data_IF_144974041006
#
_entry.id   IF_144974041006
#
_cell.length_a   1.000
_cell.length_b   1.000
_cell.length_c   1.000
_cell.angle_alpha   90.00
_cell.angle_beta   90.00
_cell.angle_gamma   90.00
#
_symmetry.space_group_name_H-M   'P 1'
#
loop_
_entity.id
_entity.type
_entity.pdbx_description
1 polymer ?
#
# COMPACT_ATOMS: atom_id res chain seq x y z
N UNK A 1 10.09 -37.72 -28.63
CA UNK A 1 11.55 -37.55 -27.65
C UNK A 1 11.22 -38.64 -26.73
N UNK A 2 12.61 -39.40 -26.44
CA UNK A 2 12.97 -40.46 -25.98
C UNK A 2 12.13 -40.13 -24.12
N UNK A 3 11.76 -41.54 -24.04
CA UNK A 3 11.35 -41.35 -22.59
C UNK A 3 12.28 -40.48 -21.60
N UNK A 4 11.33 -40.21 -20.35
CA UNK A 4 11.89 -39.50 -19.38
C UNK A 4 11.31 -39.92 -18.37
N UNK A 5 11.38 -40.42 -17.14
CA UNK A 5 10.43 -40.50 -15.57
C UNK A 5 10.78 -39.50 -15.12
N UNK A 6 10.13 -38.07 -15.30
CA UNK A 6 10.34 -36.82 -15.22
C UNK A 6 8.79 -37.28 -13.61
N UNK A 7 9.43 -36.85 -12.43
CA UNK A 7 8.53 -37.00 -11.28
C UNK A 7 8.53 -35.35 -11.07
N UNK A 8 7.60 -35.16 -10.95
CA UNK A 8 7.06 -33.73 -10.12
C UNK A 8 5.55 -33.12 -10.16
N UNK A 9 5.14 -32.37 -9.53
CA UNK A 9 3.89 -31.67 -9.52
C UNK A 9 3.63 -30.85 -10.53
N UNK A 10 2.57 -30.73 -11.34
CA UNK A 10 2.03 -30.11 -12.09
C UNK A 10 1.73 -28.40 -12.24
N UNK A 11 2.05 -27.29 -12.69
CA UNK A 11 1.95 -25.50 -12.61
C UNK A 11 0.96 -25.28 -11.07
N UNK A 12 -0.15 -26.24 -11.71
CA UNK A 12 -1.29 -26.23 -10.78
C UNK A 12 -1.20 -26.74 -9.47
N UNK A 13 -1.18 -27.61 -9.58
CA UNK A 13 -0.72 -28.43 -8.23
C UNK A 13 0.50 -27.73 -7.09
N UNK A 14 1.60 -27.02 -7.95
CA UNK A 14 2.30 -26.34 -7.55
C UNK A 14 1.91 -25.20 -6.50
N UNK A 15 0.62 -24.22 -7.45
CA UNK A 15 0.19 -22.79 -6.97
C UNK A 15 -0.67 -23.42 -5.93
N UNK A 16 -1.46 -24.48 -5.88
CA UNK A 16 -2.42 -24.95 -4.76
C UNK A 16 -1.98 -25.66 -3.71
N UNK A 17 -0.26 -25.77 -3.49
CA UNK A 17 0.32 -26.17 -2.50
C UNK A 17 0.89 -24.91 -1.94
N UNK A 18 0.52 -23.69 -2.37
CA UNK A 18 0.78 -22.50 -1.28
C UNK A 18 -0.09 -22.28 -0.58
N UNK A 19 0.47 -22.22 0.57
CA UNK A 19 -0.34 -21.68 2.07
C UNK A 19 -0.65 -20.24 2.16
N UNK A 20 -1.47 -19.97 1.68
CA UNK A 20 -2.24 -19.12 2.00
C UNK A 20 -1.47 -17.85 3.27
N UNK A 21 -1.35 -16.76 3.48
CA UNK A 21 -0.80 -15.84 4.22
C UNK A 21 -2.08 -15.69 5.09
N UNK A 22 -1.88 -15.42 6.52
CA UNK A 22 -2.61 -14.86 7.52
C UNK A 22 -2.81 -13.52 6.98
N UNK A 23 -4.47 -13.71 6.86
CA UNK A 23 -4.92 -11.86 6.78
C UNK A 23 -4.77 -11.08 7.54
N UNK A 24 -4.70 -9.72 7.94
CA UNK A 24 -4.66 -9.07 9.03
C UNK A 24 -5.66 -8.20 9.33
N UNK A 25 -7.25 -9.02 9.63
CA UNK A 25 -8.37 -8.28 10.30
C UNK A 25 -8.16 -7.76 11.56
N UNK A 26 -7.57 -8.44 12.46
CA UNK A 26 -7.88 -7.23 13.60
C UNK A 26 -6.92 -6.00 13.44
N UNK A 27 -6.09 -5.74 12.83
CA UNK A 27 -5.45 -4.42 12.47
C UNK A 27 -6.24 -3.26 12.14
N UNK A 28 -6.26 -2.37 12.47
CA UNK A 28 -7.00 -0.92 11.62
C UNK A 28 -6.98 -1.02 10.50
N UNK A 29 -8.72 -0.56 9.94
CA UNK A 29 -8.84 -0.06 8.58
C UNK A 29 -7.47 0.62 7.62
N UNK A 30 -6.64 -0.19 6.65
CA UNK A 30 -6.14 0.91 5.62
C UNK A 30 -6.67 -0.14 4.16
N UNK A 31 -6.68 1.22 3.38
CA UNK A 31 -7.72 1.15 2.24
C UNK A 31 -6.76 1.47 0.89
N UNK A 32 -6.00 1.83 0.18
CA UNK A 32 -5.19 2.52 -0.09
C UNK A 32 -5.80 2.39 -1.94
N UNK A 33 -6.21 3.69 -2.12
CA UNK A 33 -7.11 3.87 -3.38
C UNK A 33 -6.26 3.20 -4.44
N UNK A 34 -7.05 2.53 -5.36
CA UNK A 34 -6.21 2.47 -6.72
C UNK A 34 -7.30 3.74 -8.03
N UNK A 35 -8.83 3.82 -7.94
CA UNK A 35 -9.52 4.73 -8.89
C UNK A 35 -10.33 5.16 -8.07
N UNK A 36 -11.15 6.25 -8.43
CA UNK A 36 -12.40 6.78 -7.78
C UNK A 36 -12.84 7.28 -8.97
N UNK A 37 -14.59 6.58 -9.64
CA UNK A 37 -15.61 6.95 -10.17
C UNK A 37 -16.66 7.63 -9.39
N UNK A 38 -17.25 8.36 -10.40
CA UNK A 38 -18.76 8.88 -10.35
C UNK A 38 -19.90 8.02 -11.09
N UNK A 39 -20.46 7.42 -10.43
CA UNK A 39 -21.51 6.47 -11.01
C UNK A 39 -22.92 6.99 -10.66
N UNK A 40 -23.80 7.55 -12.23
CA UNK A 40 -25.01 8.15 -12.43
C UNK A 40 -25.95 7.90 -11.24
N UNK A 41 -26.45 8.55 -10.13
CA UNK A 41 -27.67 7.84 -9.36
C UNK A 41 -26.87 6.93 -7.80
N UNK A 42 -25.96 6.97 -7.92
CA UNK A 42 -25.02 6.08 -6.69
C UNK A 42 -24.22 7.05 -6.20
N UNK A 43 -23.29 8.10 -6.82
CA UNK A 43 -22.70 8.83 -6.50
C UNK A 43 -21.34 8.50 -6.61
N UNK A 44 -20.44 8.69 -5.57
CA UNK A 44 -18.46 8.22 -5.85
C UNK A 44 -18.38 6.99 -5.13
N UNK A 45 -18.08 6.59 -5.99
CA UNK A 45 -17.09 5.39 -5.64
C UNK A 45 -15.85 4.96 -5.88
N UNK A 46 -14.88 4.90 -4.63
CA UNK A 46 -13.31 4.67 -4.57
C UNK A 46 -13.29 3.03 -5.18
N UNK A 47 -12.66 2.76 -5.26
CA UNK A 47 -12.09 1.24 -5.59
C UNK A 47 -10.40 0.98 -5.05
N UNK A 48 -9.98 -0.12 -4.40
CA UNK A 48 -9.23 -0.35 -4.24
C UNK A 48 -9.13 -1.35 -3.36
N UNK A 49 -7.75 -1.84 -3.07
CA UNK A 49 -7.49 -3.19 -1.97
C UNK A 49 -7.24 -2.94 -0.97
N UNK A 50 -8.36 -3.97 0.15
CA UNK A 50 -8.10 -3.87 2.06
C UNK A 50 -6.66 -4.24 1.90
N UNK A 51 -5.68 -3.34 2.58
CA UNK A 51 -4.49 -4.19 3.22
C UNK A 51 -4.83 -4.50 4.55
N UNK A 52 -5.49 -3.80 5.16
CA UNK A 52 -5.17 -4.36 6.71
C UNK A 52 -7.20 -4.18 7.41
N UNK A 53 -7.33 -4.73 8.61
CA UNK A 53 -8.50 -4.56 9.50
C UNK A 53 -9.58 -4.63 7.86
N UNK A 54 -11.23 -4.81 8.23
CA UNK A 54 -12.36 -4.52 7.85
C UNK A 54 -12.94 -3.55 7.43
N UNK A 55 -13.42 -3.41 6.60
CA UNK A 55 -14.56 -2.31 5.20
C UNK A 55 -16.00 -3.00 5.74
N UNK A 56 -17.20 -2.60 6.29
CA UNK A 56 -18.64 -2.76 6.41
C UNK A 56 -19.23 -1.37 5.93
N UNK A 57 -20.28 -1.70 5.13
CA UNK A 57 -21.49 -0.81 5.27
C UNK A 57 -21.97 0.21 6.85
N UNK A 58 -22.47 1.30 6.12
CA UNK A 58 -22.38 1.79 7.93
C UNK A 58 -21.33 2.09 8.58
N UNK A 59 -19.54 2.25 8.18
CA UNK A 59 -18.31 2.52 9.01
C UNK A 59 -18.39 4.09 8.54
N UNK A 60 -17.91 4.55 9.11
CA UNK A 60 -17.01 5.50 8.75
C UNK A 60 -16.01 5.70 8.49
N UNK A 61 -15.58 6.32 7.60
CA UNK A 61 -14.34 6.14 7.22
C UNK A 61 -13.24 7.52 6.78
N UNK A 62 -12.40 7.96 7.30
CA UNK A 62 -11.30 8.95 6.57
C UNK A 62 -10.78 9.02 5.22
N UNK A 63 -10.15 9.44 4.71
CA UNK A 63 -9.36 9.39 3.41
C UNK A 63 -8.15 10.44 3.95
N UNK A 64 -7.07 10.04 3.71
CA UNK A 64 -5.42 10.84 4.21
C UNK A 64 -4.96 10.66 2.99
N UNK A 65 -4.43 11.89 2.78
CA UNK A 65 -3.83 13.20 3.30
C UNK A 65 -5.01 14.30 3.66
N UNK A 66 -5.46 14.00 2.66
CA UNK A 66 -7.05 14.75 2.76
C UNK A 66 -7.41 15.45 4.14
N UNK A 67 -8.17 14.55 4.55
CA UNK A 67 -8.62 14.63 5.93
C UNK A 67 -10.29 14.60 5.54
N UNK A 68 -10.91 14.07 4.72
CA UNK A 68 -12.32 13.79 4.15
C UNK A 68 -12.52 12.64 5.00
N UNK A 69 -13.42 12.81 5.74
CA UNK A 69 -14.46 11.69 6.07
C UNK A 69 -16.02 11.74 5.71
N UNK A 70 -16.47 10.48 6.08
CA UNK A 70 -17.75 10.19 5.34
C UNK A 70 -18.08 9.02 5.53
N UNK A 71 -19.22 8.36 5.84
CA UNK A 71 -19.91 7.00 5.80
C UNK A 71 -20.57 6.38 4.40
N UNK A 72 -19.48 4.98 4.38
CA UNK A 72 -19.79 3.56 3.81
C UNK A 72 -21.15 3.50 3.25
N UNK A 73 -21.61 3.34 2.29
CA UNK A 73 -22.79 2.72 1.88
C UNK A 73 -23.27 1.97 2.05
N UNK A 74 -22.26 1.27 0.80
CA UNK A 74 -22.55 -0.04 -0.17
C UNK A 74 -20.53 -0.83 -0.13
N UNK A 75 -20.91 -2.25 -0.19
CA UNK A 75 -19.47 -2.03 -0.30
C UNK A 75 -19.53 -3.68 -1.61
N UNK A 76 -18.79 -3.52 -2.32
CA UNK A 76 -19.09 -4.68 -3.90
C UNK A 76 -17.73 -5.33 -4.25
N UNK A 77 -17.64 -6.55 -4.72
CA UNK A 77 -16.97 -7.04 -5.94
C UNK A 77 -17.84 -8.00 -6.51
N UNK A 78 -16.73 -7.65 -7.88
CA UNK A 78 -17.11 -8.49 -8.85
C UNK A 78 -18.91 -8.27 -9.14
N UNK A 79 -19.52 -7.51 -8.79
CA UNK A 79 -20.67 -6.85 -8.99
C UNK A 79 -22.11 -7.24 -8.05
N UNK A 80 -21.09 -8.03 -6.76
CA UNK A 80 -21.84 -8.73 -5.70
C UNK A 80 -21.88 -7.55 -4.81
N UNK A 81 -22.98 -7.27 -4.15
CA UNK A 81 -22.98 -6.90 -2.63
C UNK A 81 -21.98 -7.83 -1.44
N UNK A 82 -21.36 -6.89 -0.58
CA UNK A 82 -20.76 -7.54 0.59
C UNK A 82 -21.27 -6.91 1.70
N UNK A 83 -21.55 -7.46 2.70
CA UNK A 83 -21.58 -7.29 3.86
C UNK A 83 -20.39 -7.37 4.80
N UNK A 84 -19.27 -7.57 4.31
CA UNK A 84 -17.96 -6.85 5.06
C UNK A 84 -16.67 -7.51 4.00
N UNK A 85 -16.13 -6.95 3.37
CA UNK A 85 -14.29 -6.91 2.73
C UNK A 85 -13.25 -7.05 3.72
N UNK A 86 -12.79 -7.73 3.44
CA UNK A 86 -11.51 -8.57 4.09
C UNK A 86 -10.49 -8.05 3.64
N UNK A 87 -8.73 -8.48 4.32
CA UNK A 87 -7.57 -7.82 3.87
C UNK A 87 -7.23 -8.67 2.49
N UNK A 88 -7.04 -8.22 1.47
CA UNK A 88 -6.85 -9.15 -0.02
C UNK A 88 -7.77 -8.64 -0.79
N UNK A 89 -9.16 -8.42 -0.82
CA UNK A 89 -10.52 -8.30 -1.48
C UNK A 89 -10.06 -6.85 -1.81
N UNK A 90 -10.31 -6.73 -3.08
CA UNK A 90 -10.50 -5.42 -4.36
C UNK A 90 -11.78 -5.00 -4.51
N UNK A 91 -12.51 -3.84 -3.65
CA UNK A 91 -13.68 -4.05 -3.85
C UNK A 91 -14.14 -2.42 -4.46
N UNK A 92 -14.99 -1.92 -5.07
CA UNK A 92 -15.82 -0.52 -4.80
C UNK A 92 -16.45 -0.34 -3.48
N UNK A 93 -16.93 1.28 -3.36
CA UNK A 93 -17.78 1.15 -2.02
C UNK A 93 -18.17 2.50 -2.32
N UNK A 94 -19.31 2.56 -1.53
CA UNK A 94 -20.10 3.91 -2.20
C UNK A 94 -20.17 5.03 -0.83
N UNK A 95 -19.42 5.84 -1.36
CA UNK A 95 -19.76 7.44 -0.24
C UNK A 95 -20.69 8.21 -0.31
N UNK A 96 -21.25 9.17 0.72
CA UNK A 96 -21.71 10.03 0.53
C UNK A 96 -21.27 11.33 0.32
N UNK A 97 -21.72 12.24 0.21
CA UNK A 97 -21.11 14.29 0.31
C UNK A 97 -19.39 14.16 0.37
N UNK A 98 -19.10 13.40 -0.83
CA UNK A 98 -17.44 13.40 -0.79
C UNK A 98 -17.53 13.29 -2.76
N UNK A 99 -16.67 14.71 -3.20
CA UNK A 99 -16.74 14.55 -4.87
C UNK A 99 -15.66 13.85 -5.22
N UNK A 100 -15.89 13.43 -6.59
CA UNK A 100 -14.59 12.72 -6.96
C UNK A 100 -13.36 13.82 -7.21
N UNK A 101 -13.48 14.69 -6.87
CA UNK A 101 -12.37 15.87 -7.12
C UNK A 101 -11.55 15.95 -5.51
N UNK A 102 -11.76 15.27 -4.82
CA UNK A 102 -12.02 15.73 -3.24
C UNK A 102 -11.22 14.13 -2.58
N UNK A 103 -11.01 13.18 -3.46
CA UNK A 103 -9.85 12.49 -3.01
C UNK A 103 -9.74 11.59 -4.40
N UNK A 104 -8.52 11.14 -4.68
CA UNK A 104 -8.22 10.21 -5.73
C UNK A 104 -7.04 9.24 -5.63
N UNK A 105 -6.67 8.40 -6.41
CA UNK A 105 -5.67 7.28 -6.30
C UNK A 105 -4.35 7.77 -5.57
N UNK A 106 -3.89 7.10 -4.65
CA UNK A 106 -2.96 7.52 -3.81
C UNK A 106 -3.24 7.82 -2.34
N UNK A 107 -4.38 8.57 -2.11
CA UNK A 107 -4.76 8.48 -0.71
C UNK A 107 -5.52 7.24 -0.25
N UNK A 108 -5.76 7.03 1.13
CA UNK A 108 -5.75 5.73 1.87
C UNK A 108 -7.06 6.02 2.54
N UNK A 109 -7.93 5.26 2.41
CA UNK A 109 -9.15 5.28 3.55
C UNK A 109 -9.01 4.55 4.81
N UNK A 110 -9.79 5.14 5.52
CA UNK A 110 -9.32 4.07 7.20
C UNK A 110 -10.50 4.35 7.81
N UNK A 111 -10.56 3.60 8.81
CA UNK A 111 -11.59 3.35 9.94
C UNK A 111 -11.28 5.02 10.57
N UNK A 112 -12.15 5.83 10.81
CA UNK A 112 -12.07 7.35 11.11
C UNK A 112 -12.11 7.32 12.76
N UNK A 113 -12.95 6.06 13.44
CA UNK A 113 -12.53 5.90 15.11
C UNK A 113 -11.57 4.83 15.39
N UNK A 114 -10.93 4.16 14.56
CA UNK A 114 -9.94 2.88 14.57
C UNK A 114 -8.32 3.44 14.49
N UNK A 115 -7.57 4.09 14.85
CA UNK A 115 -6.43 4.66 14.43
C UNK A 115 -6.64 5.25 12.60
N UNK A 116 -7.19 6.12 12.50
CA UNK A 116 -6.66 6.25 10.95
C UNK A 116 -6.25 6.78 10.19
N UNK A 117 -5.89 6.62 8.81
CA UNK A 117 -4.63 6.93 8.49
C UNK A 117 -4.18 8.41 8.37
N UNK A 118 -3.02 8.89 7.95
CA UNK A 118 -3.02 10.66 8.51
C UNK A 118 -1.58 10.57 7.36
N UNK A 119 -1.51 12.17 7.24
CA UNK A 119 -0.44 12.98 6.26
C UNK A 119 0.64 12.22 6.69
N UNK A 120 1.89 12.20 6.57
CA UNK A 120 3.41 12.14 6.74
C UNK A 120 3.84 12.95 6.52
N UNK A 121 4.35 14.55 7.21
CA UNK A 121 5.18 15.30 6.78
C UNK A 121 6.74 14.70 6.08
N UNK A 122 7.66 13.98 6.82
CA UNK A 122 8.29 12.97 6.42
C UNK A 122 8.57 11.78 7.42
N UNK A 123 9.19 11.27 6.61
CA UNK A 123 9.26 9.67 7.32
C UNK A 123 10.73 9.04 7.46
N UNK A 124 11.21 8.19 8.11
CA UNK A 124 12.49 7.60 8.10
C UNK A 124 12.24 5.70 7.68
N UNK A 125 12.72 5.79 6.50
CA UNK A 125 13.02 4.21 6.11
C UNK A 125 14.56 3.87 5.93
N UNK A 126 14.80 2.25 6.15
CA UNK A 126 15.44 1.41 5.45
C UNK A 126 15.46 1.17 4.36
N UNK A 127 16.66 1.79 3.55
CA UNK A 127 16.77 1.76 2.07
C UNK A 127 17.89 0.40 1.98
N UNK A 128 17.52 -0.14 0.48
CA UNK A 128 18.72 -0.78 0.38
C UNK A 128 18.86 -0.28 -1.22
N UNK A 129 19.81 -0.17 -1.70
CA UNK A 129 20.34 0.77 -3.01
C UNK A 129 20.36 -0.75 -3.62
N UNK A 130 19.78 -1.09 -4.83
CA UNK A 130 20.16 -1.67 -5.84
C UNK A 130 21.08 -0.77 -7.01
N UNK A 131 20.77 -1.36 -8.07
CA UNK A 131 21.26 -0.95 -9.15
C UNK A 131 21.27 0.59 -10.07
N UNK A 132 22.25 1.56 -8.98
CA UNK A 132 22.03 2.74 -9.62
C UNK A 132 22.87 3.26 -10.04
N UNK A 133 22.97 4.15 -11.34
CA UNK A 133 24.22 4.33 -12.23
C UNK A 133 25.34 5.60 -11.55
N UNK A 134 24.76 6.18 -10.32
CA UNK A 134 25.89 7.20 -9.62
C UNK A 134 25.63 6.96 -8.39
N UNK A 135 25.95 8.09 -7.63
CA UNK A 135 25.76 8.19 -5.80
C UNK A 135 24.62 8.92 -5.50
N UNK A 136 23.62 8.44 -4.30
CA UNK A 136 23.36 8.96 -3.69
C UNK A 136 23.28 9.94 -2.34
N UNK A 137 23.04 11.34 -2.62
CA UNK A 137 22.80 12.64 -1.34
C UNK A 137 21.90 13.08 -1.40
N UNK A 138 21.96 13.11 0.06
CA UNK A 138 21.24 13.77 0.76
C UNK A 138 20.76 15.31 -0.52
N UNK A 139 19.31 15.35 -0.28
CA UNK A 139 19.00 16.21 -1.84
C UNK A 139 18.86 16.01 -2.57
N UNK A 140 18.66 14.09 -2.92
CA UNK A 140 18.36 13.63 -4.34
C UNK A 140 16.68 13.40 -3.92
N UNK A 141 15.87 13.38 -4.87
CA UNK A 141 14.32 13.40 -5.14
C UNK A 141 14.00 12.36 -6.07
N UNK A 142 14.07 10.57 -5.63
CA UNK A 142 13.36 10.02 -6.39
C UNK A 142 11.98 10.31 -6.56
N UNK A 143 11.65 9.41 -7.28
CA UNK A 143 9.96 8.95 -7.43
C UNK A 143 9.29 7.94 -6.56
N UNK A 144 9.24 7.94 -5.39
CA UNK A 144 8.69 6.91 -4.15
C UNK A 144 7.57 6.54 -4.92
N UNK A 145 7.77 4.97 -5.37
CA UNK A 145 5.92 4.35 -4.95
C UNK A 145 5.55 3.95 -4.22
N UNK A 146 4.85 3.98 -2.67
CA UNK A 146 4.19 2.92 -1.80
C UNK A 146 2.65 2.84 -1.97
N UNK A 147 2.67 2.07 -2.07
CA UNK A 147 1.01 1.55 -1.81
C UNK A 147 0.46 1.88 -3.88
N UNK A 148 -0.25 2.49 -3.59
CA UNK A 148 -0.77 3.23 -5.03
C UNK A 148 -0.48 4.30 -5.19
N UNK A 149 0.22 4.81 -4.47
CA UNK A 149 0.98 6.59 -4.20
C UNK A 149 1.94 6.04 -5.54
N UNK A 150 2.45 7.61 -5.92
CA UNK A 150 3.54 7.70 -6.93
C UNK A 150 3.79 9.26 -7.04
N UNK A 151 5.02 9.51 -5.24
CA UNK A 151 5.20 10.77 -4.92
C UNK A 151 6.57 10.89 -5.67
N UNK A 152 7.66 12.14 -5.60
CA UNK A 152 8.70 12.82 -5.52
C UNK A 152 9.00 12.59 -4.20
N UNK A 153 9.85 12.20 -3.46
CA UNK A 153 10.55 12.26 -2.06
C UNK A 153 11.51 12.90 -2.34
N UNK A 154 12.22 13.90 -1.36
CA UNK A 154 13.46 13.96 -1.06
C UNK A 154 14.30 13.16 0.16
N UNK A 155 15.33 13.02 -0.19
CA UNK A 155 16.31 12.13 0.99
C UNK A 155 16.76 13.28 1.68
N UNK A 156 15.83 13.89 2.95
CA UNK A 156 16.38 15.12 3.60
C UNK A 156 17.77 15.04 4.13
N UNK A 157 17.74 13.41 4.59
CA UNK A 157 19.14 12.82 5.50
C UNK A 157 19.42 12.12 5.20
N UNK A 158 20.51 11.47 5.43
CA UNK A 158 21.32 10.17 5.22
C UNK A 158 21.96 9.74 6.73
N UNK A 159 20.88 9.41 7.63
CA UNK A 159 21.50 9.32 8.94
C UNK A 159 22.55 8.15 9.32
N UNK A 160 22.67 6.86 8.95
CA UNK A 160 23.47 5.85 8.96
C UNK A 160 23.76 4.90 7.97
N UNK A 161 24.70 4.35 7.83
CA UNK A 161 25.27 3.11 6.69
C UNK A 161 25.10 2.20 8.02
N UNK A 162 24.21 1.00 7.53
CA UNK A 162 23.70 -0.24 7.95
C UNK A 162 24.47 -1.43 7.17
N UNK A 163 25.13 -2.30 8.22
CA UNK A 163 25.11 -4.13 6.99
C UNK A 163 24.03 -4.59 6.57
N UNK A 164 23.11 -4.71 5.63
CA UNK A 164 22.20 -5.10 5.34
C UNK A 164 21.60 -6.65 5.45
N UNK A 165 22.61 -7.28 6.30
CA UNK A 165 22.47 -8.37 7.32
C UNK A 165 21.76 -8.70 8.72
N UNK A 166 22.87 -7.72 9.36
CA UNK A 166 23.01 -7.71 10.74
C UNK A 166 22.46 -6.64 11.09
N UNK A 167 21.70 -5.41 10.00
CA UNK A 167 21.42 -4.35 10.78
C UNK A 167 22.53 -3.20 11.53
N UNK A 168 23.44 -3.90 11.83
CA UNK A 168 24.68 -3.64 12.41
C UNK A 168 25.16 -1.96 11.60
N UNK A 169 25.03 -0.65 12.59
CA UNK A 169 25.74 0.47 12.00
C UNK A 169 27.30 0.25 11.39
N UNK A 170 27.86 0.68 10.53
CA UNK A 170 28.79 1.19 9.99
C UNK A 170 29.19 2.34 10.18
N UNK A 171 28.73 3.42 9.52
CA UNK A 171 28.94 4.78 9.90
C UNK A 171 27.57 5.48 9.56
N UNK A 172 28.13 6.66 10.97
CA UNK A 172 26.81 8.01 10.87
C UNK A 172 27.30 9.20 10.31
N UNK A 173 25.95 8.90 9.41
CA UNK A 173 25.87 10.40 8.43
C UNK A 173 26.54 10.44 6.95
N UNK A 174 26.62 9.33 6.61
CA UNK A 174 26.98 9.12 4.89
C UNK A 174 27.54 9.97 3.90
N UNK A 175 27.98 10.66 3.53
CA UNK A 175 28.17 11.62 2.58
C UNK A 175 27.53 11.12 0.99
N UNK A 176 27.15 9.96 1.02
CA UNK A 176 26.80 9.41 -0.31
C UNK A 176 26.19 8.13 -0.22
N UNK A 177 25.47 7.04 -0.81
CA UNK A 177 25.32 6.24 -0.82
C UNK A 177 25.78 5.40 -2.59
N UNK A 178 26.08 4.22 -2.35
CA UNK A 178 25.92 3.84 -3.64
C UNK A 178 25.38 2.51 -3.97
N UNK A 179 25.35 1.67 -5.38
CA UNK A 179 24.77 0.39 -5.35
C UNK A 179 24.93 -0.61 -4.22
N UNK A 180 24.37 -1.86 -3.68
CA UNK A 180 24.60 -2.61 -2.48
C UNK A 180 25.07 -2.02 -1.29
N UNK A 181 24.80 -0.75 -1.10
CA UNK A 181 24.57 -0.29 -0.01
C UNK A 181 22.86 -0.54 0.89
N UNK A 182 23.09 -0.32 2.04
CA UNK A 182 21.84 -0.38 2.79
C UNK A 182 22.12 0.66 4.28
N UNK A 183 20.88 1.36 3.99
CA UNK A 183 21.43 3.04 5.13
C UNK A 183 19.69 3.33 5.99
N UNK A 184 19.55 3.93 6.57
CA UNK A 184 18.63 4.63 7.50
C UNK A 184 18.39 5.83 6.89
#
# INVERSE_FOLDING_TARGET
RKDGNASGTTLLEALDAIQPPTRPTDKPLRLPLQDVYKIGGIGTVPVGRVETGILKPGMVVTFAPVNVTTEVKSVEMHHEALTEALPGDNVGFNVKNVSVKDIRRGNVAGDSRNDPPQEAASFTSQVIILNHPGQISAGYAPVLDCHTAHIACKFAELKEKIDRRSGKKLEDNPKSLKSGDAAI
#
